data_IF_022399936985
#
_entry.id   IF_022399936985
#
_cell.length_a   1.000
_cell.length_b   1.000
_cell.length_c   1.000
_cell.angle_alpha   90.00
_cell.angle_beta   90.00
_cell.angle_gamma   90.00
#
_symmetry.space_group_name_H-M   'P 1'
#
loop_
_entity.id
_entity.type
_entity.pdbx_description
1 polymer ?
#
# COMPACT_ATOMS: atom_id res chain seq x y z
N UNK A 1 -29.71 -0.69 0.42
CA UNK A 1 -28.66 0.12 0.23
C UNK A 1 -27.22 -0.11 1.03
N UNK A 2 -26.55 -1.42 1.08
CA UNK A 2 -25.30 -1.99 1.20
C UNK A 2 -24.88 -2.80 1.14
N UNK A 3 -24.86 -3.87 -0.14
CA UNK A 3 -24.36 -4.33 -0.58
C UNK A 3 -23.36 -4.29 -2.28
N UNK A 4 -23.96 -3.36 -2.71
CA UNK A 4 -23.92 -2.86 -4.14
C UNK A 4 -22.34 -2.12 -3.99
N UNK A 5 -22.21 -1.28 -2.65
CA UNK A 5 -20.63 -0.60 -2.67
C UNK A 5 -19.44 -1.77 -2.20
N UNK A 6 -19.87 -2.52 -1.59
CA UNK A 6 -18.62 -4.02 -1.36
C UNK A 6 -18.51 -4.27 -2.64
N UNK A 7 -19.30 -4.36 -3.45
CA UNK A 7 -18.57 -5.15 -4.65
C UNK A 7 -17.36 -4.39 -5.54
N UNK A 8 -18.11 -3.26 -5.53
CA UNK A 8 -17.35 -2.00 -6.54
C UNK A 8 -15.67 -2.37 -5.83
N UNK A 9 -15.60 -2.45 -4.82
CA UNK A 9 -14.16 -2.22 -3.93
C UNK A 9 -12.86 -3.33 -3.97
N UNK A 10 -14.08 -4.52 -4.37
CA UNK A 10 -12.63 -5.63 -4.80
C UNK A 10 -12.60 -5.77 -6.34
N UNK A 11 -13.61 -5.31 -7.01
CA UNK A 11 -12.99 -5.30 -8.60
C UNK A 11 -11.74 -4.19 -8.73
N UNK A 12 -12.15 -3.49 -8.00
CA UNK A 12 -10.67 -2.05 -8.49
C UNK A 12 -9.32 -2.76 -8.16
N UNK A 13 -9.36 -3.98 -7.31
CA UNK A 13 -7.66 -4.35 -7.02
C UNK A 13 -6.64 -5.32 -8.23
N UNK A 14 -7.85 -5.77 -9.20
CA UNK A 14 -7.03 -6.45 -10.43
C UNK A 14 -7.14 -5.38 -11.41
N UNK A 15 -7.43 -4.46 -11.45
CA UNK A 15 -7.11 -3.33 -12.66
C UNK A 15 -5.86 -2.36 -12.19
N UNK A 16 -4.82 -2.37 -11.04
CA UNK A 16 -3.95 -1.29 -10.82
C UNK A 16 -2.46 -1.90 -11.66
N UNK A 17 -2.66 -2.95 -11.98
CA UNK A 17 -1.44 -3.90 -12.61
C UNK A 17 -0.92 -3.54 -14.38
N UNK A 18 -1.98 -3.42 -14.79
CA UNK A 18 -1.61 -3.20 -16.00
C UNK A 18 -1.76 -2.01 -17.18
N UNK A 19 -1.05 -0.48 -15.83
CA UNK A 19 -1.20 0.94 -16.97
C UNK A 19 0.11 0.93 -17.13
N UNK A 20 1.43 0.26 -17.67
CA UNK A 20 1.94 0.56 -18.23
C UNK A 20 2.52 0.12 -19.63
N UNK A 21 1.75 0.11 -20.59
CA UNK A 21 1.77 0.26 -21.76
C UNK A 21 0.81 1.39 -22.31
N UNK A 22 1.73 2.39 -22.89
CA UNK A 22 0.79 3.56 -23.97
C UNK A 22 -0.02 2.78 -24.43
N UNK A 23 -1.48 3.74 -24.70
CA UNK A 23 -2.71 3.13 -25.45
C UNK A 23 -3.08 2.20 -25.31
N UNK A 24 -4.19 1.94 -24.14
CA UNK A 24 -4.76 0.82 -24.10
C UNK A 24 -5.81 1.06 -23.76
N UNK A 25 -7.39 0.98 -24.11
CA UNK A 25 -8.65 1.03 -24.15
C UNK A 25 -9.17 0.45 -23.22
N UNK A 26 -9.39 0.25 -21.76
CA UNK A 26 -9.88 -0.27 -20.78
C UNK A 26 -11.22 0.22 -20.77
N UNK A 27 -12.44 -0.68 -20.93
CA UNK A 27 -13.41 -1.00 -20.80
C UNK A 27 -14.50 -2.10 -19.60
N UNK A 28 -14.97 -1.43 -18.88
CA UNK A 28 -15.18 -2.34 -17.37
C UNK A 28 -17.17 -1.88 -17.49
N UNK A 29 -17.75 -2.92 -17.64
CA UNK A 29 -19.23 -3.31 -17.45
C UNK A 29 -19.50 -4.30 -16.43
N UNK A 30 -19.81 -3.64 -15.08
CA UNK A 30 -20.14 -4.34 -14.42
C UNK A 30 -21.78 -4.59 -14.43
N UNK A 31 -22.81 -5.64 -14.40
CA UNK A 31 -23.83 -6.26 -14.48
C UNK A 31 -24.27 -7.26 -13.56
N UNK A 32 -25.36 -7.45 -13.14
CA UNK A 32 -25.94 -8.12 -12.20
C UNK A 32 -26.64 -8.75 -13.00
N UNK A 33 -26.42 -10.22 -13.03
CA UNK A 33 -27.29 -11.33 -13.62
C UNK A 33 -28.51 -11.53 -12.87
N UNK A 34 -29.39 -12.67 -14.29
CA UNK A 34 -30.61 -13.02 -13.46
C UNK A 34 -30.56 -13.56 -12.12
N UNK A 35 -29.37 -14.44 -11.36
CA UNK A 35 -29.07 -14.88 -10.19
C UNK A 35 -28.96 -14.12 -9.29
N UNK A 36 -29.24 -12.76 -9.21
CA UNK A 36 -28.62 -11.74 -8.20
C UNK A 36 -27.09 -12.02 -8.31
N UNK A 37 -26.40 -12.34 -8.96
CA UNK A 37 -24.98 -12.70 -8.86
C UNK A 37 -24.27 -11.16 -9.60
N UNK A 38 -23.26 -10.53 -9.08
CA UNK A 38 -22.24 -9.66 -9.79
C UNK A 38 -21.63 -10.57 -10.81
N UNK A 39 -21.82 -9.49 -12.13
CA UNK A 39 -20.45 -10.20 -12.90
C UNK A 39 -19.99 -9.00 -13.82
N UNK A 40 -18.87 -9.12 -13.53
CA UNK A 40 -17.78 -8.09 -14.10
C UNK A 40 -17.09 -8.45 -15.30
N UNK A 41 -17.52 -7.53 -16.39
CA UNK A 41 -17.07 -7.88 -17.62
C UNK A 41 -15.93 -6.73 -18.50
N UNK A 42 -14.54 -6.84 -18.32
CA UNK A 42 -13.22 -6.28 -18.53
C UNK A 42 -12.65 -6.67 -20.78
N UNK A 43 -13.45 -5.40 -21.31
CA UNK A 43 -12.90 -5.30 -22.40
C UNK A 43 -11.59 -4.88 -22.55
N UNK A 44 -11.17 -4.93 -23.07
CA UNK A 44 -9.33 -4.58 -23.28
C UNK A 44 -9.17 -4.34 -24.82
N UNK A 45 -8.88 -3.21 -25.00
CA UNK A 45 -8.19 -3.21 -26.93
C UNK A 45 -7.08 -2.65 -26.50
N UNK A 46 -5.55 -3.37 -27.10
CA UNK A 46 -4.83 -3.07 -27.06
C UNK A 46 -4.61 -2.79 -28.76
N UNK A 47 -3.48 -2.10 -28.63
CA UNK A 47 -2.75 -1.48 -30.13
C UNK A 47 -1.74 -1.82 -30.16
N UNK A 48 -1.79 -2.81 -30.71
CA UNK A 48 -0.09 -3.47 -31.15
C UNK A 48 0.53 -2.59 -33.03
N UNK A 49 1.64 -2.11 -32.77
CA UNK A 49 1.93 -1.22 -33.84
C UNK A 49 2.16 -1.91 -35.04
N UNK A 50 1.94 -3.12 -35.55
CA UNK A 50 2.05 -3.91 -36.60
C UNK A 50 0.44 -4.90 -36.89
N UNK A 51 -0.68 -4.23 -37.51
CA UNK A 51 -1.66 -4.46 -38.36
C UNK A 51 -2.72 -5.23 -37.78
N UNK A 52 -3.11 -4.95 -36.78
CA UNK A 52 -4.05 -5.76 -35.97
C UNK A 52 -4.78 -4.83 -34.63
N UNK A 53 -5.87 -4.79 -34.79
CA UNK A 53 -6.73 -4.49 -33.31
C UNK A 53 -6.92 -6.22 -32.65
N UNK A 54 -5.96 -6.18 -31.54
CA UNK A 54 -6.08 -7.31 -30.73
C UNK A 54 -7.31 -6.93 -29.50
N UNK A 55 -8.37 -7.60 -29.60
CA UNK A 55 -9.44 -7.10 -28.80
C UNK A 55 -9.11 -8.86 -27.96
N UNK A 56 -8.69 -8.15 -26.24
CA UNK A 56 -8.99 -9.56 -25.14
C UNK A 56 -10.47 -9.25 -24.61
N UNK A 57 -11.25 -10.02 -24.27
CA UNK A 57 -12.17 -9.93 -23.45
C UNK A 57 -11.98 -11.10 -22.51
N UNK A 58 -11.65 -10.43 -20.88
CA UNK A 58 -11.94 -10.81 -19.66
C UNK A 58 -12.96 -10.91 -19.41
N UNK A 59 -13.65 -12.45 -18.51
CA UNK A 59 -14.92 -12.39 -17.96
C UNK A 59 -14.95 -13.03 -16.70
N UNK A 60 -14.97 -11.98 -15.50
CA UNK A 60 -15.10 -12.57 -13.91
C UNK A 60 -16.43 -12.96 -13.42
N UNK A 61 -16.72 -14.05 -13.16
CA UNK A 61 -18.13 -14.15 -12.89
C UNK A 61 -17.71 -14.62 -10.64
N UNK A 62 -17.85 -13.72 -9.91
CA UNK A 62 -18.05 -14.05 -8.36
C UNK A 62 -19.24 -14.22 -8.04
N UNK A 63 -19.23 -15.80 -7.49
CA UNK A 63 -20.14 -16.08 -6.65
C UNK A 63 -20.28 -17.01 -5.40
N UNK A 64 -19.93 -16.86 -4.22
CA UNK A 64 -19.54 -17.26 -3.24
C UNK A 64 -18.42 -17.91 -2.55
N UNK A 65 -17.80 -19.29 -2.65
CA UNK A 65 -16.74 -19.60 -2.21
C UNK A 65 -16.11 -20.07 -3.48
N UNK A 66 -16.51 -19.63 -5.41
CA UNK A 66 -15.78 -20.17 -5.63
C UNK A 66 -15.79 -18.77 -7.15
N UNK A 67 -14.97 -18.76 -7.46
CA UNK A 67 -14.54 -17.88 -8.87
C UNK A 67 -14.45 -18.48 -10.28
N UNK A 68 -14.96 -18.18 -11.14
CA UNK A 68 -14.71 -18.74 -12.70
C UNK A 68 -14.38 -17.27 -13.65
N UNK A 69 -12.92 -18.00 -14.11
CA UNK A 69 -12.56 -16.95 -15.02
C UNK A 69 -12.56 -17.41 -16.26
N UNK A 70 -12.97 -16.72 -16.83
CA UNK A 70 -12.46 -17.22 -19.31
C UNK A 70 -12.05 -15.90 -20.02
N UNK A 71 -11.16 -16.10 -20.31
CA UNK A 71 -10.17 -15.37 -20.85
C UNK A 71 -10.36 -16.09 -22.70
N UNK A 72 -11.17 -15.30 -23.31
CA UNK A 72 -11.74 -14.95 -25.02
C UNK A 72 -10.90 -13.70 -25.50
N UNK A 73 -9.96 -14.44 -26.35
CA UNK A 73 -8.69 -13.58 -27.50
C UNK A 73 -6.98 -14.11 -27.29
N UNK A 74 -6.76 -14.01 -28.40
CA UNK A 74 -5.08 -14.73 -28.30
C UNK A 74 -4.98 -15.74 -28.46
N UNK A 75 -3.95 -15.84 -29.63
CA UNK A 75 -3.17 -17.39 -30.46
C UNK A 75 -2.03 -17.85 -29.13
N UNK A 76 -2.36 -18.13 -27.76
CA UNK A 76 -1.81 -19.13 -26.74
C UNK A 76 -2.50 -20.41 -26.75
N UNK A 77 -2.28 -21.27 -27.27
CA UNK A 77 -3.51 -22.46 -26.57
C UNK A 77 -2.78 -22.50 -25.31
N UNK A 78 -3.02 -22.26 -23.92
CA UNK A 78 -2.82 -22.49 -22.19
C UNK A 78 -3.69 -23.48 -22.13
N UNK A 79 -3.85 -24.97 -22.10
CA UNK A 79 -4.50 -26.00 -21.57
C UNK A 79 -4.31 -25.66 -20.19
N UNK A 80 -5.60 -25.19 -19.71
CA UNK A 80 -6.40 -25.19 -18.31
C UNK A 80 -5.95 -26.31 -17.87
N UNK A 81 -4.86 -26.71 -16.39
CA UNK A 81 -5.18 -27.71 -15.42
C UNK A 81 -6.08 -27.52 -14.39
N UNK A 82 -7.03 -28.31 -14.67
CA UNK A 82 -8.20 -28.22 -13.95
C UNK A 82 -7.09 -29.20 -12.54
N UNK A 83 -6.88 -28.12 -11.61
CA UNK A 83 -6.47 -28.86 -10.40
C UNK A 83 -7.68 -29.11 -9.04
N UNK A 84 -8.61 -29.82 -9.17
CA UNK A 84 -9.23 -30.55 -7.91
C UNK A 84 -8.62 -31.12 -6.61
N UNK A 85 -7.93 -30.34 -5.65
CA UNK A 85 -7.72 -30.76 -4.53
C UNK A 85 -8.75 -31.01 -3.81
N UNK A 86 -9.08 -32.47 -4.02
CA UNK A 86 -10.30 -33.36 -2.88
C UNK A 86 -9.76 -33.29 -1.52
N UNK A 87 -9.67 -32.96 -0.70
CA UNK A 87 -9.42 -33.05 0.84
C UNK A 87 -10.93 -33.67 1.45
N UNK A 88 -9.98 -34.99 1.42
CA UNK A 88 -10.43 -36.50 2.03
C UNK A 88 -10.74 -35.88 3.72
N UNK A 89 -11.68 -35.90 4.45
CA UNK A 89 -12.25 -35.55 5.67
C UNK A 89 -12.20 -36.83 6.91
N UNK A 90 -10.91 -37.51 6.89
CA UNK A 90 -10.52 -38.26 7.77
C UNK A 90 -10.61 -38.17 9.07
N UNK A 91 -11.45 -38.42 9.60
CA UNK A 91 -12.57 -38.32 11.50
C UNK A 91 -11.66 -39.64 11.83
N UNK A 92 -10.59 -39.28 12.59
CA UNK A 92 -10.22 -39.55 13.77
C UNK A 92 -10.78 -39.28 15.40
N UNK A 93 -10.90 -40.39 16.47
CA UNK A 93 -11.82 -39.78 17.08
C UNK A 93 -10.62 -39.42 18.13
N UNK A 94 -11.08 -38.17 18.48
CA UNK A 94 -10.32 -37.02 19.51
C UNK A 94 -10.21 -36.82 21.20
N UNK A 95 -9.40 -37.95 21.48
CA UNK A 95 -9.38 -38.18 22.74
C UNK A 95 -8.70 -36.45 23.52
N UNK A 96 -9.54 -35.98 24.27
CA UNK A 96 -9.85 -35.15 25.50
C UNK A 96 -8.83 -34.90 26.19
N UNK A 97 -7.05 -35.17 25.70
CA UNK A 97 -6.26 -34.77 26.33
C UNK A 97 -6.31 -33.35 27.05
N UNK A 98 -6.65 -33.49 28.22
CA UNK A 98 -6.85 -32.24 29.39
C UNK A 98 -5.10 -31.82 29.26
N UNK A 99 -5.44 -30.26 28.58
CA UNK A 99 -4.62 -29.55 27.71
C UNK A 99 -4.50 -28.32 29.30
N UNK A 100 -3.71 -28.65 30.10
CA UNK A 100 -2.80 -28.05 31.25
C UNK A 100 -2.51 -26.32 30.95
N UNK A 101 -2.79 -25.51 31.29
CA UNK A 101 -2.55 -23.92 31.06
C UNK A 101 -1.54 -23.93 31.17
N UNK A 102 -0.71 -23.94 29.78
CA UNK A 102 0.77 -23.70 29.67
C UNK A 102 0.34 -22.04 29.72
N UNK A 103 1.06 -21.69 31.14
CA UNK A 103 1.40 -20.40 31.02
C UNK A 103 1.24 -19.66 29.64
N UNK A 104 1.13 -18.75 29.28
CA UNK A 104 1.51 -17.89 28.13
C UNK A 104 2.58 -17.44 28.13
N UNK A 105 3.56 -17.70 27.37
CA UNK A 105 5.05 -16.96 27.44
C UNK A 105 5.21 -15.22 26.87
N UNK A 106 4.77 -14.44 27.78
CA UNK A 106 5.05 -13.22 26.70
C UNK A 106 5.90 -13.28 25.70
N UNK A 107 4.84 -13.57 23.96
CA UNK A 107 6.03 -13.48 22.52
C UNK A 107 6.54 -11.91 22.79
N UNK A 108 7.95 -12.67 22.60
CA UNK A 108 9.18 -11.52 21.98
C UNK A 108 8.45 -10.71 21.46
N UNK A 109 8.63 -9.15 21.18
CA UNK A 109 7.98 -8.44 20.42
C UNK A 109 8.48 -8.41 19.01
N UNK A 110 7.52 -9.25 18.55
CA UNK A 110 8.03 -9.48 16.73
C UNK A 110 8.57 -8.27 16.14
N UNK A 111 10.11 -8.11 15.74
CA UNK A 111 10.62 -7.14 15.20
C UNK A 111 9.67 -5.99 14.32
N UNK A 112 9.62 -5.42 14.38
CA UNK A 112 8.67 -4.88 13.47
C UNK A 112 9.39 -3.61 12.71
N UNK A 113 9.47 -4.21 10.97
CA UNK A 113 10.02 -3.22 9.91
C UNK A 113 9.24 -1.79 9.70
N UNK A 114 9.98 -1.16 10.06
CA UNK A 114 9.68 0.27 9.52
C UNK A 114 10.44 0.64 7.50
N UNK A 115 11.45 -0.23 7.62
CA UNK A 115 11.95 0.02 6.66
C UNK A 115 13.35 0.85 6.49
N UNK A 116 13.49 1.40 7.85
CA UNK A 116 14.71 1.62 8.32
C UNK A 116 15.59 0.57 8.70
N UNK A 117 16.60 0.34 8.81
CA UNK A 117 18.02 -0.15 9.22
C UNK A 117 17.88 0.13 11.13
N UNK A 118 17.78 -0.69 11.72
CA UNK A 118 17.67 -0.39 13.43
C UNK A 118 16.89 0.78 13.87
N UNK A 119 15.33 1.27 13.53
CA UNK A 119 14.95 2.16 13.85
C UNK A 119 14.28 1.97 15.39
N UNK A 120 14.65 2.42 16.42
CA UNK A 120 14.29 2.44 17.69
C UNK A 120 12.80 2.86 17.95
N UNK A 121 12.51 3.82 16.70
CA UNK A 121 10.88 4.71 16.93
C UNK A 121 9.94 3.93 16.06
N UNK A 122 10.64 2.64 15.62
CA UNK A 122 9.54 1.54 14.78
C UNK A 122 8.64 0.80 16.19
N UNK A 123 9.38 1.22 17.14
CA UNK A 123 8.25 0.13 18.14
C UNK A 123 7.68 0.84 19.41
N UNK A 124 7.56 2.24 18.80
CA UNK A 124 7.32 3.50 19.80
C UNK A 124 5.83 3.98 18.93
N UNK A 125 4.85 4.51 19.80
CA UNK A 125 3.94 4.69 19.72
C UNK A 125 3.54 6.46 19.98
N UNK A 126 3.20 6.77 19.02
CA UNK A 126 2.24 8.20 19.38
C UNK A 126 1.11 8.85 19.20
N UNK A 127 0.39 8.88 20.06
CA UNK A 127 -1.39 9.18 19.91
C UNK A 127 -1.70 7.71 20.02
N UNK A 128 -1.35 6.93 20.61
CA UNK A 128 -1.95 5.25 20.41
C UNK A 128 -1.31 4.79 18.87
N UNK A 129 -0.95 5.77 17.89
CA UNK A 129 -0.03 4.74 16.66
C UNK A 129 1.16 4.71 16.57
N UNK A 130 1.22 3.65 15.29
CA UNK A 130 2.46 3.54 15.08
C UNK A 130 3.08 3.99 13.86
N UNK A 131 4.40 4.20 14.16
CA UNK A 131 5.05 4.75 12.56
C UNK A 131 4.34 3.51 11.41
N UNK A 132 4.71 4.58 10.23
CA UNK A 132 4.57 3.81 9.32
C UNK A 132 5.02 1.77 9.26
N UNK A 133 4.69 1.12 8.65
CA UNK A 133 5.36 -0.23 8.26
C UNK A 133 6.36 -0.23 6.61
N UNK A 134 7.34 -0.80 6.84
CA UNK A 134 8.08 -0.87 5.77
C UNK A 134 7.75 -0.69 4.28
N UNK A 135 6.44 -1.87 4.49
CA UNK A 135 5.74 -2.07 2.78
C UNK A 135 5.41 -0.54 2.15
N UNK A 136 4.12 0.19 3.14
CA UNK A 136 4.07 1.40 2.90
C UNK A 136 4.99 2.70 2.95
N UNK A 137 5.98 2.40 3.91
CA UNK A 137 7.21 3.77 3.61
C UNK A 137 8.29 3.08 2.15
N UNK A 138 7.84 2.51 1.81
CA UNK A 138 8.77 2.15 0.39
C UNK A 138 8.00 2.83 -1.00
N UNK A 139 6.57 2.33 -0.58
CA UNK A 139 6.17 2.97 -1.76
C UNK A 139 5.47 4.53 -1.57
N UNK A 140 5.43 5.02 -0.45
CA UNK A 140 5.40 6.22 -0.41
C UNK A 140 6.88 7.31 -0.64
N UNK A 141 8.10 6.67 -0.06
CA UNK A 141 8.74 7.34 -0.28
C UNK A 141 9.69 7.57 -1.78
N UNK A 142 9.38 6.02 -2.47
CA UNK A 142 9.80 6.09 -4.26
C UNK A 142 8.70 6.89 -4.73
N UNK A 143 7.08 6.77 -4.43
CA UNK A 143 6.48 8.08 -4.82
C UNK A 143 7.05 9.31 -5.30
N UNK A 144 7.49 9.90 -3.63
CA UNK A 144 8.06 11.15 -3.81
C UNK A 144 9.19 11.37 -4.10
N UNK A 145 9.92 10.29 -4.51
CA UNK A 145 11.68 9.87 -4.76
C UNK A 145 11.11 10.50 -6.40
N UNK A 146 10.18 9.96 -6.97
CA UNK A 146 10.14 9.93 -8.92
C UNK A 146 9.70 11.21 -9.41
N UNK A 147 9.05 12.24 -7.78
CA UNK A 147 8.65 13.58 -8.37
C UNK A 147 10.08 14.11 -8.32
N UNK A 148 10.11 14.70 -10.23
CA UNK A 148 11.22 16.03 -10.27
C UNK A 148 10.66 17.25 -9.56
N UNK A 149 9.89 17.67 -10.00
CA UNK A 149 9.15 18.95 -9.21
C UNK A 149 9.03 18.76 -7.86
N UNK A 150 9.68 19.72 -7.27
CA UNK A 150 9.84 19.87 -5.61
C UNK A 150 8.42 20.19 -5.17
N UNK A 151 7.69 21.41 -5.72
CA UNK A 151 6.47 21.76 -5.19
C UNK A 151 5.39 20.68 -5.38
N UNK A 152 5.26 19.92 -6.35
CA UNK A 152 4.53 18.63 -6.40
C UNK A 152 4.64 17.80 -5.48
N UNK A 153 6.53 17.52 -5.24
CA UNK A 153 6.67 16.41 -4.30
C UNK A 153 5.90 16.89 -2.91
N UNK A 154 6.51 18.27 -2.48
CA UNK A 154 6.10 18.78 -1.13
C UNK A 154 4.29 18.53 -0.85
N UNK A 155 3.30 19.29 -1.90
CA UNK A 155 2.49 18.50 -1.88
C UNK A 155 1.57 16.90 -1.33
N UNK A 156 2.31 16.50 -2.23
CA UNK A 156 2.11 15.08 -1.96
C UNK A 156 2.48 13.95 -0.51
N UNK A 157 3.83 15.08 0.15
CA UNK A 157 4.34 15.04 1.17
C UNK A 157 3.20 15.47 2.32
N UNK A 158 3.02 16.65 2.12
CA UNK A 158 2.01 16.97 3.32
C UNK A 158 0.76 15.99 3.28
N UNK A 159 0.00 16.14 2.13
CA UNK A 159 -1.21 15.32 1.49
C UNK A 159 -1.49 14.61 2.66
N UNK A 160 0.10 13.26 2.43
CA UNK A 160 0.04 11.98 3.03
C UNK A 160 0.75 12.27 4.93
N UNK A 161 1.62 13.13 4.90
CA UNK A 161 2.32 12.89 6.41
C UNK A 161 0.85 13.55 7.23
N UNK A 162 -0.12 14.52 6.87
CA UNK A 162 -0.79 14.60 7.76
C UNK A 162 -1.87 13.29 8.56
N UNK A 163 -1.46 11.98 7.72
CA UNK A 163 -2.58 11.21 8.22
C UNK A 163 -1.92 10.12 8.84
N UNK A 164 -0.26 9.81 8.95
CA UNK A 164 0.77 8.99 9.42
C UNK A 164 2.15 9.25 9.81
N UNK A 165 1.73 8.00 11.27
CA UNK A 165 3.14 8.35 11.73
C UNK A 165 4.35 8.16 10.99
N UNK A 166 5.44 9.00 11.01
CA UNK A 166 6.88 8.31 11.39
C UNK A 166 8.09 8.18 11.78
N UNK A 167 8.56 7.23 11.85
CA UNK A 167 9.84 7.74 12.38
C UNK A 167 10.60 8.64 12.39
N UNK A 168 11.51 8.73 13.40
CA UNK A 168 12.64 10.04 13.16
C UNK A 168 13.61 9.54 12.03
N UNK A 169 13.65 8.19 11.83
CA UNK A 169 14.72 8.05 10.44
C UNK A 169 14.44 8.08 8.96
N UNK A 170 12.76 8.04 9.13
CA UNK A 170 12.04 8.08 8.02
C UNK A 170 12.09 8.76 7.81
N UNK A 171 11.68 10.19 8.70
CA UNK A 171 11.70 11.59 8.60
C UNK A 171 12.71 12.40 8.23
N UNK A 172 13.74 11.90 8.51
CA UNK A 172 15.28 12.33 8.10
C UNK A 172 15.48 11.92 6.76
N UNK A 173 14.51 10.99 5.97
CA UNK A 173 15.07 10.57 4.95
C UNK A 173 13.60 11.62 3.70
N UNK A 174 12.92 11.79 4.40
CA UNK A 174 12.05 12.72 3.38
C UNK A 174 12.48 14.23 3.50
N UNK A 175 13.37 14.65 4.40
CA UNK A 175 13.95 15.84 4.43
C UNK A 175 14.70 15.84 3.25
N UNK A 176 15.19 14.68 3.20
CA UNK A 176 16.36 14.89 2.40
C UNK A 176 16.12 14.90 0.65
N UNK A 177 14.84 14.27 0.18
CA UNK A 177 14.04 15.11 -1.02
C UNK A 177 14.09 16.43 -1.44
N UNK A 178 14.26 17.20 -0.35
CA UNK A 178 13.89 18.65 -0.74
C UNK A 178 15.26 19.47 -0.44
N UNK A 179 15.33 20.13 -1.79
CA UNK A 179 16.97 21.30 -1.97
C UNK A 179 16.64 22.48 -1.24
N UNK A 180 15.20 23.15 -1.38
CA UNK A 180 15.20 24.11 -0.58
C UNK A 180 14.97 24.14 0.68
N UNK A 181 15.71 25.16 1.09
CA UNK A 181 15.37 25.01 2.50
C UNK A 181 14.18 25.43 2.76
N UNK A 182 13.42 26.43 2.36
CA UNK A 182 12.05 26.76 2.50
C UNK A 182 10.71 25.90 2.68
N UNK A 183 11.06 25.41 1.17
CA UNK A 183 10.10 23.87 1.17
C UNK A 183 10.43 22.79 2.33
N UNK A 184 11.61 22.51 2.75
CA UNK A 184 11.97 21.58 3.08
C UNK A 184 11.54 21.72 4.78
N UNK A 185 11.36 23.18 5.04
CA UNK A 185 11.20 23.50 6.20
C UNK A 185 9.47 23.36 6.20
N UNK A 186 8.50 23.53 5.64
CA UNK A 186 7.11 23.70 5.67
C UNK A 186 6.43 22.34 5.60
N UNK A 187 7.31 21.26 4.83
CA UNK A 187 7.25 19.68 5.55
C UNK A 187 7.35 19.05 6.47
N UNK A 188 8.37 20.26 7.10
CA UNK A 188 9.03 19.81 8.18
C UNK A 188 7.98 20.39 9.23
N UNK A 189 7.58 21.16 9.26
CA UNK A 189 6.04 21.95 10.03
C UNK A 189 4.46 20.74 10.03
N UNK A 190 4.63 20.16 8.66
CA UNK A 190 3.47 19.78 8.60
C UNK A 190 3.84 17.83 8.86
N UNK A 191 4.66 17.32 9.43
CA UNK A 191 5.21 16.07 9.63
C UNK A 191 5.59 16.40 10.91
N UNK A 192 5.91 17.16 11.82
CA UNK A 192 6.91 17.21 13.19
C UNK A 192 5.55 16.77 14.38
N UNK A 193 4.05 17.11 14.45
CA UNK A 193 3.22 16.63 15.06
C UNK A 193 3.18 14.91 15.19
N UNK A 194 3.74 14.55 13.74
CA UNK A 194 3.59 12.76 13.45
C UNK A 194 4.83 11.85 13.48
N UNK A 195 5.79 12.73 14.02
CA UNK A 195 6.83 12.10 14.02
C UNK A 195 6.99 11.55 15.51
N UNK A 196 6.78 9.86 15.63
CA UNK A 196 7.02 9.45 16.39
C UNK A 196 7.81 9.59 17.99
N UNK A 197 9.28 9.61 17.49
CA UNK A 197 10.40 9.89 18.02
C UNK A 197 11.10 11.09 18.11
N UNK A 198 10.22 12.57 18.50
CA UNK A 198 10.84 14.06 18.00
C UNK A 198 12.36 14.19 18.57
N UNK A 199 12.96 13.74 19.64
CA UNK A 199 14.03 13.75 20.36
C UNK A 199 15.25 13.00 19.60
N UNK A 200 14.98 12.38 18.27
CA UNK A 200 15.84 11.36 17.73
C UNK A 200 15.77 12.46 16.43
N UNK A 201 14.76 13.28 15.84
CA UNK A 201 14.97 14.23 14.56
C UNK A 201 15.13 15.29 15.44
N UNK A 202 15.59 15.52 16.42
CA UNK A 202 16.39 17.19 16.92
C UNK A 202 18.01 17.17 16.14
N UNK A 203 18.44 15.91 15.93
CA UNK A 203 19.78 15.97 15.70
C UNK A 203 19.91 16.45 14.34
N UNK A 204 18.62 16.28 13.41
CA UNK A 204 18.29 17.27 11.79
C UNK A 204 18.67 18.52 11.48
N UNK A 205 18.50 19.12 13.17
CA UNK A 205 18.94 20.48 12.66
C UNK A 205 20.10 20.69 12.33
N UNK A 206 20.95 19.98 12.23
CA UNK A 206 22.54 20.28 11.51
C UNK A 206 22.16 20.13 9.95
N UNK A 207 20.97 19.46 9.65
CA UNK A 207 20.84 19.76 7.66
C UNK A 207 20.81 20.98 7.42
N UNK A 208 20.08 21.77 7.84
CA UNK A 208 20.31 23.73 7.83
C UNK A 208 21.10 23.92 7.73
N UNK A 209 21.60 24.55 5.96
CA UNK A 209 22.46 25.76 5.97
C UNK A 209 22.17 26.85 6.93
N UNK A 210 21.36 27.65 6.80
CA UNK A 210 20.79 28.51 7.31
C UNK A 210 20.42 28.38 8.56
N UNK A 211 21.02 29.39 9.70
CA UNK A 211 20.73 28.89 11.53
C UNK A 211 19.43 29.43 11.71
N UNK A 212 19.05 30.25 11.19
CA UNK A 212 17.30 30.53 11.48
C UNK A 212 16.52 29.43 11.53
N UNK A 213 16.55 29.17 10.01
CA UNK A 213 15.90 27.94 9.50
C UNK A 213 16.09 26.10 10.39
N UNK A 214 17.35 26.54 10.74
CA UNK A 214 17.79 25.56 11.71
C UNK A 214 17.24 25.56 13.38
N UNK A 215 17.22 26.60 13.96
CA UNK A 215 16.53 27.45 14.95
C UNK A 215 15.08 26.93 15.05
N UNK A 216 14.12 27.02 13.85
CA UNK A 216 12.68 26.96 13.49
C UNK A 216 12.47 25.78 13.70
N UNK A 217 13.21 24.88 12.89
CA UNK A 217 13.40 23.37 13.02
C UNK A 217 13.17 23.07 14.77
N UNK A 218 14.08 23.31 15.21
CA UNK A 218 14.07 23.26 16.58
C UNK A 218 12.99 23.22 17.66
N UNK A 219 12.85 24.37 17.40
CA UNK A 219 11.30 24.70 17.98
C UNK A 219 10.06 24.00 17.70
N UNK A 220 9.86 23.76 16.22
CA UNK A 220 8.58 23.12 16.21
C UNK A 220 8.96 21.49 16.64
N UNK A 221 10.07 20.73 16.34
CA UNK A 221 9.76 19.48 16.62
C UNK A 221 10.25 19.41 18.52
N UNK A 222 10.10 20.01 19.06
CA UNK A 222 9.63 20.60 20.47
C UNK A 222 8.69 20.36 20.95
N UNK A 223 7.78 21.09 19.98
CA UNK A 223 6.47 21.08 20.42
C UNK A 223 5.72 20.02 20.40
#
# INVERSE_FOLDING_TARGET
>A
MNRIVRAVLVSSLFVSSASFAQDAEINMQVDIDDADMPNARIKMKTTTTENGEETTTVKVRGGGARMDVRMTGGTMETESRHTETYGETRREPRMERRQEPRAEMPAEPAFRDCGTPSDEGCTMRRDGQFAMDATTWRGFYQSLKSESNEIVRQEKAEKMLKRVYLTAAQFGLVLDLFNNEITRLEVAKEAAPHVVNPQHALGFSSKWKNSISGSEYTDIITQ
#
